data_IF_404317196675
#
_entry.id   IF_404317196675
#
_cell.length_a   1.000
_cell.length_b   1.000
_cell.length_c   1.000
_cell.angle_alpha   90.00
_cell.angle_beta   90.00
_cell.angle_gamma   90.00
#
_symmetry.space_group_name_H-M   'P 1'
#
loop_
_entity.id
_entity.type
_entity.pdbx_description
1 polymer ?
#
# COMPACT_ATOMS: atom_id res chain seq x y z
N UNK A 1 16.51 3.85 -3.31
CA UNK A 1 15.34 4.31 -3.33
C UNK A 1 14.90 2.97 -4.02
N UNK A 2 13.82 2.63 -3.28
CA UNK A 2 13.39 0.90 -3.42
C UNK A 2 11.50 1.43 -4.01
N UNK A 3 11.41 -0.21 -4.26
CA UNK A 3 9.91 -0.15 -5.04
C UNK A 3 9.09 -1.20 -4.12
N UNK A 4 7.89 -0.65 -3.26
CA UNK A 4 7.23 -1.97 -2.62
C UNK A 4 5.97 -1.57 -2.81
N UNK A 5 5.16 -3.21 -3.30
CA UNK A 5 4.20 -3.40 -3.04
C UNK A 5 3.10 -3.99 -2.28
N UNK A 6 2.38 -3.05 -1.52
CA UNK A 6 1.64 -3.67 -0.45
C UNK A 6 0.39 -4.36 -1.13
N UNK A 7 0.01 -5.68 -0.67
CA UNK A 7 -1.41 -6.31 -1.29
C UNK A 7 -2.21 -7.03 -0.63
N UNK A 8 -3.60 -7.47 0.16
CA UNK A 8 -4.11 -8.12 0.14
C UNK A 8 -3.32 -9.74 0.02
N UNK A 9 -3.35 -10.53 0.77
CA UNK A 9 -3.00 -12.06 0.58
C UNK A 9 -3.70 -13.23 0.03
N UNK A 10 -4.72 -12.99 -0.03
CA UNK A 10 -6.22 -13.66 -1.05
C UNK A 10 -5.24 -13.80 -2.93
N UNK A 11 -6.43 -14.20 -3.31
CA UNK A 11 -6.13 -14.42 -5.09
C UNK A 11 -6.30 -13.49 -5.73
N UNK A 12 -6.69 -11.93 -5.37
CA UNK A 12 -6.82 -10.91 -6.36
C UNK A 12 -5.62 -10.06 -5.85
N UNK A 13 -5.44 -10.23 -4.56
CA UNK A 13 -4.30 -9.06 -4.10
C UNK A 13 -2.64 -10.13 -4.65
N UNK A 14 -2.71 -11.29 -4.62
CA UNK A 14 -1.50 -11.90 -5.04
C UNK A 14 -1.13 -11.91 -6.73
N UNK A 15 -2.52 -11.68 -7.53
CA UNK A 15 -2.60 -11.77 -8.84
C UNK A 15 -2.00 -10.22 -9.15
N UNK A 16 -2.33 -9.52 -8.47
CA UNK A 16 -2.22 -7.79 -9.02
C UNK A 16 -0.92 -7.69 -8.33
N UNK A 17 -0.59 -7.80 -7.36
CA UNK A 17 0.92 -7.94 -6.87
C UNK A 17 1.82 -8.72 -8.19
N UNK A 18 1.59 -9.76 -8.48
CA UNK A 18 2.70 -10.53 -9.25
C UNK A 18 2.70 -9.64 -10.39
N UNK A 19 1.27 -9.01 -11.29
CA UNK A 19 1.48 -8.44 -12.30
C UNK A 19 2.37 -7.06 -11.97
N UNK A 20 1.85 -6.09 -11.41
CA UNK A 20 2.63 -5.20 -10.46
C UNK A 20 4.62 -5.73 -10.64
N UNK A 21 4.61 -6.73 -9.79
CA UNK A 21 6.14 -7.28 -9.74
C UNK A 21 6.72 -7.62 -10.83
N UNK A 22 6.08 -8.19 -12.44
CA UNK A 22 6.43 -8.07 -13.63
C UNK A 22 7.10 -6.92 -14.03
N UNK A 23 6.96 -5.74 -13.95
CA UNK A 23 6.69 -4.38 -14.22
C UNK A 23 7.98 -3.86 -13.23
N UNK A 24 7.88 -4.37 -12.51
CA UNK A 24 8.54 -3.72 -10.81
C UNK A 24 9.82 -4.85 -10.63
N UNK A 25 10.89 -5.96 -11.28
CA UNK A 25 11.63 -6.75 -10.72
C UNK A 25 12.22 -6.28 -9.73
N UNK A 26 12.66 -5.54 -8.85
CA UNK A 26 13.66 -5.12 -7.57
C UNK A 26 12.38 -4.87 -6.48
N UNK A 27 10.82 -5.05 -7.05
CA UNK A 27 10.43 -4.75 -6.03
C UNK A 27 10.08 -5.35 -4.67
N UNK A 28 9.17 -4.92 -2.86
CA UNK A 28 9.82 -5.91 -2.48
C UNK A 28 8.18 -5.99 -2.08
N UNK A 29 7.50 -7.13 -2.21
CA UNK A 29 6.40 -7.61 -2.00
C UNK A 29 5.69 -7.68 -0.90
N UNK A 30 5.05 -7.32 -0.08
CA UNK A 30 4.88 -8.07 1.34
C UNK A 30 3.02 -7.71 0.98
N UNK A 31 2.33 -8.49 2.12
CA UNK A 31 1.11 -8.85 1.96
C UNK A 31 0.75 -7.90 3.51
N UNK A 32 -0.09 -7.41 3.53
CA UNK A 32 -0.91 -6.49 4.58
C UNK A 32 -2.79 -6.53 4.70
N UNK A 33 -2.71 -5.89 5.27
CA UNK A 33 -4.25 -5.66 5.74
C UNK A 33 -4.73 -4.06 5.70
N UNK A 34 -5.92 -3.92 5.71
CA UNK A 34 -6.61 -2.52 6.00
C UNK A 34 -5.74 -2.00 7.57
N UNK A 35 -5.86 -2.51 8.59
CA UNK A 35 -5.73 -2.67 9.62
C UNK A 35 -3.93 -1.89 10.12
N UNK A 36 -3.53 -2.94 9.19
CA UNK A 36 -2.39 -2.90 9.22
C UNK A 36 -1.16 -2.35 8.27
N UNK A 37 -1.73 -1.50 7.32
CA UNK A 37 -1.40 -0.46 5.99
C UNK A 37 -0.71 0.49 6.71
N UNK A 38 -1.32 1.62 7.74
CA UNK A 38 0.06 2.72 8.30
C UNK A 38 0.94 2.04 8.96
N UNK A 39 1.16 1.27 9.77
CA UNK A 39 2.28 0.12 10.15
C UNK A 39 3.56 -0.21 9.10
N UNK A 40 2.89 -0.34 7.67
CA UNK A 40 3.47 -1.06 7.09
C UNK A 40 4.39 0.28 6.33
N UNK A 41 3.42 1.31 5.86
CA UNK A 41 3.58 2.32 5.58
C UNK A 41 4.84 3.40 6.22
N UNK A 42 4.61 3.30 7.47
CA UNK A 42 5.66 3.60 8.57
C UNK A 42 6.89 2.93 8.33
N UNK A 43 6.95 1.81 7.98
CA UNK A 43 7.78 0.70 7.90
C UNK A 43 8.77 0.75 7.00
N UNK A 44 8.50 1.38 6.03
CA UNK A 44 8.89 1.96 4.54
C UNK A 44 9.40 3.23 4.54
N UNK A 45 11.00 2.83 4.26
CA UNK A 45 12.44 3.44 3.95
C UNK A 45 11.58 4.91 2.91
N UNK A 46 12.04 6.30 3.26
CA UNK A 46 11.70 7.06 3.04
C UNK A 46 12.05 7.55 1.28
N UNK A 47 11.14 8.23 0.75
CA UNK A 47 11.47 8.49 -0.71
C UNK A 47 12.01 7.03 -1.86
N UNK A 48 10.99 5.48 -1.04
CA UNK A 48 10.66 5.04 -2.16
C UNK A 48 9.40 4.82 -2.71
N UNK A 49 9.08 3.98 -3.49
CA UNK A 49 8.01 4.16 -4.67
C UNK A 49 7.01 3.21 -3.68
N UNK A 50 5.73 3.12 -3.33
CA UNK A 50 5.09 2.44 -2.76
C UNK A 50 3.46 2.31 -3.77
N UNK A 51 3.53 0.90 -3.85
CA UNK A 51 2.43 0.48 -4.60
C UNK A 51 1.37 -0.27 -4.16
N UNK A 52 0.48 0.22 -3.77
CA UNK A 52 -1.10 -0.29 -2.76
C UNK A 52 -2.19 -1.08 -3.80
N UNK A 53 -2.17 -2.49 -3.56
CA UNK A 53 -3.16 -3.03 -4.11
C UNK A 53 -4.25 -4.18 -3.25
N UNK A 54 -5.34 -3.74 -3.98
CA UNK A 54 -6.21 -4.91 -3.33
C UNK A 54 -6.39 -4.46 -1.63
N UNK A 55 -6.21 -3.18 -1.39
CA UNK A 55 -6.71 -2.93 0.58
C UNK A 55 -7.39 -1.74 0.04
N UNK A 56 -8.65 -2.22 0.98
CA UNK A 56 -9.31 -0.50 1.17
C UNK A 56 -8.90 0.30 1.54
N UNK A 57 -9.17 1.39 1.77
CA UNK A 57 -8.37 2.61 2.28
C UNK A 57 -9.84 3.99 2.53
N UNK A 58 -9.59 4.01 3.84
CA UNK A 58 -11.22 4.82 4.09
C UNK A 58 -10.41 6.01 4.13
N UNK A 59 -11.06 7.35 3.55
CA UNK A 59 -10.90 8.35 3.81
C UNK A 59 -11.40 9.31 5.22
N UNK A 60 -10.37 9.77 5.96
CA UNK A 60 -10.60 10.39 7.22
C UNK A 60 -11.48 11.27 7.18
N UNK A 61 -12.83 11.60 8.18
CA UNK A 61 -13.33 12.43 7.28
C UNK A 61 -12.15 14.21 7.99
N UNK A 62 -12.65 14.46 6.92
CA UNK A 62 -12.01 16.32 6.63
C UNK A 62 -12.64 16.87 7.77
N UNK A 63 -11.64 17.30 8.77
CA UNK A 63 -12.06 17.67 10.14
C UNK A 63 -13.13 18.74 9.67
N UNK A 64 -14.12 18.81 9.75
CA UNK A 64 -15.42 20.27 9.79
C UNK A 64 -13.93 21.40 10.00
N UNK A 65 -13.77 21.97 9.54
CA UNK A 65 -13.05 23.69 9.19
C UNK A 65 -14.64 24.28 9.48
N UNK A 66 -14.32 24.80 11.38
CA UNK A 66 -15.51 25.86 11.61
C UNK A 66 -14.42 26.53 11.00
N UNK A 67 -15.09 27.41 9.43
CA UNK A 67 -14.76 29.11 9.12
C UNK A 67 -16.18 29.38 10.15
N UNK A 68 -15.98 29.76 11.02
CA UNK A 68 -16.61 31.10 11.84
C UNK A 68 -16.89 32.17 10.55
#
# INVERSE_FOLDING_TARGET
>A
MGVRILCHGDTDGLCSAAIARAVFPVAEVRFTRPVNLLRDLLETEPGSTVIILDIAINETQKGKSSRG
#
